data_IF_630917689735
#
_entry.id   IF_630917689735
#
_cell.length_a   1.000
_cell.length_b   1.000
_cell.length_c   1.000
_cell.angle_alpha   90.00
_cell.angle_beta   90.00
_cell.angle_gamma   90.00
#
_symmetry.space_group_name_H-M   'P 1'
#
loop_
_entity.id
_entity.type
_entity.pdbx_description
1 polymer ?
#
# COMPACT_ATOMS: atom_id res chain seq x y z
N UNK A 1 -18.88 -2.50 -8.39
CA UNK A 1 -19.27 -1.99 -7.74
C UNK A 1 -18.41 -0.40 -7.40
N UNK A 2 -18.00 0.15 -8.94
CA UNK A 2 -16.64 1.21 -8.68
C UNK A 2 -17.50 2.54 -10.21
N UNK A 3 -18.69 2.73 -9.74
CA UNK A 3 -19.35 3.74 -10.91
C UNK A 3 -20.35 4.54 -9.81
N UNK A 4 -20.48 4.63 -8.70
CA UNK A 4 -21.85 5.07 -8.38
C UNK A 4 -21.76 6.54 -6.65
N UNK A 5 -20.53 6.25 -6.76
CA UNK A 5 -19.67 7.28 -5.84
C UNK A 5 -19.74 8.48 -6.34
N UNK A 6 -20.11 9.11 -7.50
CA UNK A 6 -19.42 10.73 -7.89
C UNK A 6 -19.72 11.60 -8.24
N UNK A 7 -21.01 11.15 -8.87
CA UNK A 7 -22.23 11.74 -10.11
C UNK A 7 -23.24 12.34 -9.26
N UNK A 8 -23.51 12.82 -8.31
CA UNK A 8 -24.34 13.54 -7.56
C UNK A 8 -24.02 14.60 -6.67
N UNK A 9 -24.22 15.65 -6.21
CA UNK A 9 -23.43 16.64 -6.21
C UNK A 9 -22.58 17.37 -7.15
N UNK A 10 -23.18 18.18 -8.22
CA UNK A 10 -21.83 18.69 -9.12
C UNK A 10 -21.91 20.63 -8.87
N UNK A 11 -22.67 21.19 -8.34
CA UNK A 11 -23.45 22.48 -8.36
C UNK A 11 -22.29 23.20 -7.20
N UNK A 12 -21.87 21.95 -5.91
CA UNK A 12 -21.50 22.98 -4.72
C UNK A 12 -19.77 22.83 -4.51
N UNK A 13 -19.07 22.47 -5.12
CA UNK A 13 -17.87 21.71 -5.17
C UNK A 13 -16.64 22.62 -6.30
N UNK A 14 -16.64 23.71 -6.08
CA UNK A 14 -15.97 25.12 -6.82
C UNK A 14 -15.46 25.59 -5.46
N UNK A 15 -16.35 25.95 -4.45
CA UNK A 15 -15.47 26.74 -3.57
C UNK A 15 -14.67 25.60 -2.17
N UNK A 16 -14.98 24.09 -2.71
CA UNK A 16 -13.82 23.06 -1.76
C UNK A 16 -13.04 22.59 -2.92
N UNK A 17 -12.83 22.54 -4.07
CA UNK A 17 -11.68 22.42 -4.65
C UNK A 17 -10.47 23.71 -4.18
N UNK A 18 -11.09 25.09 -4.40
CA UNK A 18 -10.43 26.62 -4.27
C UNK A 18 -9.82 26.20 -2.75
N UNK A 19 -10.74 25.95 -1.84
CA UNK A 19 -10.25 25.98 -0.33
C UNK A 19 -9.24 24.68 -0.20
N UNK A 20 -9.40 23.99 -0.65
CA UNK A 20 -8.54 22.41 -0.10
C UNK A 20 -7.27 22.95 -1.06
N UNK A 21 -7.25 23.07 -1.76
CA UNK A 21 -6.19 23.99 -3.04
C UNK A 21 -5.30 25.03 -2.01
N UNK A 22 -5.44 25.71 -1.37
CA UNK A 22 -5.18 27.28 -0.79
C UNK A 22 -4.73 26.36 0.42
N UNK A 23 -5.26 25.79 1.28
CA UNK A 23 -4.69 24.75 2.48
C UNK A 23 -3.59 24.30 2.27
N UNK A 24 -3.63 23.49 0.41
CA UNK A 24 -2.28 22.44 0.14
C UNK A 24 -1.22 23.62 -0.06
N UNK A 25 -1.60 24.37 -0.54
CA UNK A 25 -0.47 25.68 -1.02
C UNK A 25 -0.12 25.89 0.36
N UNK A 26 -0.47 26.16 1.44
CA UNK A 26 0.09 26.65 2.74
C UNK A 26 1.46 25.51 3.29
N UNK A 27 2.18 26.11 3.77
CA UNK A 27 3.55 25.74 4.48
C UNK A 27 3.04 24.76 5.58
N UNK A 28 2.50 25.35 6.31
CA UNK A 28 1.94 25.14 7.43
C UNK A 28 1.06 23.24 7.52
N UNK A 29 0.26 23.33 6.32
CA UNK A 29 -0.70 22.32 6.15
C UNK A 29 0.64 21.53 5.45
N UNK A 30 1.55 21.40 4.60
CA UNK A 30 2.80 20.93 4.04
C UNK A 30 3.47 20.10 5.36
N UNK A 31 3.48 21.09 5.90
CA UNK A 31 4.54 20.87 7.35
C UNK A 31 3.89 19.17 8.21
N UNK A 32 2.48 19.62 8.66
CA UNK A 32 1.53 18.96 9.22
C UNK A 32 1.94 17.29 7.96
N UNK A 33 1.59 17.70 6.64
CA UNK A 33 1.57 15.86 6.17
C UNK A 33 2.88 15.79 5.87
N UNK A 34 3.92 16.04 6.39
CA UNK A 34 5.17 15.30 6.32
C UNK A 34 5.47 14.93 7.37
N UNK A 35 4.54 15.15 8.77
CA UNK A 35 4.22 14.59 10.07
C UNK A 35 2.85 13.32 9.75
N UNK A 36 2.86 12.81 8.77
CA UNK A 36 1.92 12.13 8.51
C UNK A 36 1.74 10.90 8.98
N UNK A 37 2.78 10.11 9.41
CA UNK A 37 2.92 9.28 9.76
C UNK A 37 2.45 9.13 11.53
N UNK A 38 2.28 10.28 12.04
CA UNK A 38 1.91 10.41 13.85
C UNK A 38 -0.12 10.28 13.64
N UNK A 39 -0.50 9.95 12.60
CA UNK A 39 -2.16 10.18 12.23
C UNK A 39 -2.29 9.13 10.76
N UNK A 40 -3.90 9.00 10.87
CA UNK A 40 -3.84 8.21 9.68
C UNK A 40 -4.35 8.99 8.15
N UNK A 41 -3.28 9.22 7.44
CA UNK A 41 -3.50 9.42 6.31
C UNK A 41 -3.36 8.70 5.31
N UNK A 42 -4.40 8.65 3.74
CA UNK A 42 -4.51 7.91 2.96
C UNK A 42 -2.78 8.18 2.24
N UNK A 43 -2.40 7.15 1.47
CA UNK A 43 -1.23 7.43 0.91
C UNK A 43 -1.33 7.94 -0.69
N UNK A 44 -2.75 8.32 -1.09
CA UNK A 44 -2.83 8.43 -2.03
C UNK A 44 -2.93 10.59 -1.86
N UNK A 45 -3.13 10.74 -0.68
CA UNK A 45 -3.41 12.06 -0.27
C UNK A 45 -2.59 12.97 -1.59
N UNK A 46 -1.31 12.98 -1.38
CA UNK A 46 -0.82 14.07 -2.27
C UNK A 46 -0.95 13.75 -3.66
N UNK A 47 -0.98 12.51 -4.63
CA UNK A 47 -1.14 12.45 -5.35
C UNK A 47 -2.63 13.23 -6.30
N UNK A 48 -3.60 13.10 -5.51
CA UNK A 48 -4.84 13.74 -5.50
C UNK A 48 -4.88 15.13 -5.63
N UNK A 49 -4.08 15.65 -4.41
CA UNK A 49 -3.86 17.48 -3.62
C UNK A 49 -2.64 18.39 -4.76
N UNK A 50 -1.74 17.05 -5.90
CA UNK A 50 -0.97 17.79 -6.35
C UNK A 50 -1.79 18.16 -7.70
N UNK A 51 -3.28 17.41 -8.16
CA UNK A 51 -3.83 17.38 -9.29
C UNK A 51 -5.13 18.19 -8.70
N UNK A 52 -5.40 18.86 -8.33
CA UNK A 52 -6.62 19.04 -7.92
C UNK A 52 -7.31 19.78 -8.88
N UNK A 53 -6.46 20.64 -9.65
CA UNK A 53 -7.28 21.33 -10.97
C UNK A 53 -7.62 20.83 -12.28
N UNK A 54 -6.41 19.69 -12.02
CA UNK A 54 -7.64 18.25 -13.03
C UNK A 54 -8.44 17.60 -12.57
N UNK A 55 -8.84 16.92 -11.38
CA UNK A 55 -9.75 16.43 -10.78
C UNK A 55 -11.16 17.36 -10.60
N UNK A 56 -11.19 18.75 -10.48
CA UNK A 56 -11.97 19.54 -10.12
C UNK A 56 -12.54 19.90 -11.79
N UNK A 57 -12.27 19.69 -12.64
CA UNK A 57 -12.95 19.40 -13.86
C UNK A 57 -14.04 18.96 -13.95
N UNK A 58 -14.95 19.73 -14.86
CA UNK A 58 -16.33 19.05 -14.78
C UNK A 58 -16.24 18.02 -15.65
N UNK A 59 -15.26 17.67 -17.01
CA UNK A 59 -15.45 16.72 -17.59
C UNK A 59 -14.54 15.82 -17.35
N UNK A 60 -13.74 15.87 -15.91
CA UNK A 60 -12.94 14.79 -15.18
C UNK A 60 -12.94 13.49 -15.81
N UNK A 61 -12.69 12.79 -16.07
CA UNK A 61 -12.45 11.01 -16.66
C UNK A 61 -11.07 10.72 -15.88
N UNK A 62 -11.35 9.91 -14.98
CA UNK A 62 -10.19 9.02 -13.93
C UNK A 62 -9.50 8.38 -15.08
N UNK A 63 -8.01 8.63 -14.77
CA UNK A 63 -6.96 7.47 -15.76
C UNK A 63 -7.14 6.42 -14.64
N UNK A 64 -6.67 5.42 -15.49
CA UNK A 64 -5.77 4.34 -15.00
C UNK A 64 -5.20 4.27 -13.83
N UNK A 65 -4.15 5.18 -13.71
CA UNK A 65 -3.00 5.61 -12.86
C UNK A 65 -4.46 5.69 -11.37
N UNK A 66 -5.24 7.19 -11.56
CA UNK A 66 -6.18 7.57 -10.74
C UNK A 66 -7.05 6.20 -10.27
N UNK A 67 -7.49 5.23 -11.40
CA UNK A 67 -8.29 4.04 -10.30
C UNK A 67 -7.32 3.14 -9.56
N UNK A 68 -6.10 3.10 -9.88
CA UNK A 68 -4.62 2.44 -9.04
C UNK A 68 -4.57 2.87 -7.75
N UNK A 69 -4.41 4.37 -8.12
CA UNK A 69 -4.18 4.99 -6.97
C UNK A 69 -5.07 5.12 -5.28
N UNK A 70 -6.70 5.11 -5.75
CA UNK A 70 -7.97 5.55 -5.24
C UNK A 70 -8.15 4.15 -4.40
N UNK A 71 -8.32 4.58 -3.22
CA UNK A 71 -8.16 3.85 -1.81
C UNK A 71 -9.66 3.44 -1.43
N UNK A 72 -10.24 2.38 -1.83
CA UNK A 72 -11.57 1.79 -1.48
C UNK A 72 -10.88 0.73 -0.56
N UNK A 73 -11.40 0.26 1.03
CA UNK A 73 -10.48 -0.48 1.39
C UNK A 73 -12.07 -1.58 1.20
N UNK A 74 -11.46 -2.79 0.81
CA UNK A 74 -12.14 -4.28 0.56
C UNK A 74 -12.57 -4.52 1.64
N UNK A 75 -13.72 -4.88 1.56
CA UNK A 75 -14.92 -5.47 2.88
C UNK A 75 -15.09 -6.83 2.49
N UNK A 76 -15.04 -8.10 2.77
CA UNK A 76 -15.57 -9.18 1.96
C UNK A 76 -14.65 -9.90 1.42
N UNK A 77 -14.79 -10.40 -0.07
CA UNK A 77 -14.22 -11.54 -0.44
C UNK A 77 -14.96 -11.02 -2.20
N UNK A 78 -13.98 -10.61 -3.08
CA UNK A 78 -13.90 -10.68 -4.32
C UNK A 78 -13.53 -11.37 -5.14
N UNK A 79 -14.03 -11.91 -6.29
CA UNK A 79 -13.43 -12.70 -7.08
C UNK A 79 -13.11 -12.30 -8.58
N UNK A 80 -11.94 -12.38 -8.85
CA UNK A 80 -11.50 -12.05 -10.04
C UNK A 80 -11.44 -13.57 -10.96
N UNK A 81 -11.57 -14.03 -12.34
CA UNK A 81 -10.69 -14.60 -13.38
C UNK A 81 -11.10 -14.27 -14.86
N UNK A 82 -9.64 -14.68 -15.13
CA UNK A 82 -8.76 -14.55 -16.07
C UNK A 82 -8.29 -15.32 -17.03
N UNK A 83 -7.78 -15.24 -18.26
CA UNK A 83 -6.90 -16.17 -18.76
C UNK A 83 -5.65 -15.58 -19.21
N UNK A 84 -4.18 -16.01 -19.00
CA UNK A 84 -3.24 -15.67 -19.93
C UNK A 84 -2.37 -16.67 -19.97
N UNK A 85 -2.13 -16.65 -21.54
CA UNK A 85 -1.51 -17.53 -22.66
C UNK A 85 -1.93 -18.71 -22.09
N UNK A 86 -3.38 -19.15 -22.31
CA UNK A 86 -4.36 -20.25 -22.21
C UNK A 86 -4.28 -20.85 -20.42
N UNK A 87 -3.82 -20.20 -19.63
CA UNK A 87 -4.02 -20.79 -18.34
C UNK A 87 -4.78 -20.11 -17.78
N UNK A 88 -5.72 -20.76 -17.11
CA UNK A 88 -7.09 -19.95 -16.34
C UNK A 88 -6.68 -19.67 -14.89
N UNK A 89 -6.87 -18.25 -14.59
CA UNK A 89 -6.43 -17.66 -13.31
C UNK A 89 -7.74 -17.29 -12.31
N UNK A 90 -8.42 -17.71 -10.93
CA UNK A 90 -9.17 -17.17 -10.56
C UNK A 90 -8.86 -17.23 -9.28
N UNK A 91 -8.55 -15.48 -9.06
CA UNK A 91 -8.07 -14.65 -7.78
C UNK A 91 -9.42 -14.19 -7.07
N UNK A 92 -8.90 -14.00 -5.60
CA UNK A 92 -9.92 -14.08 -4.74
C UNK A 92 -9.07 -12.26 -3.56
N UNK A 93 -9.62 -11.63 -4.01
CA UNK A 93 -9.23 -10.64 -3.14
C UNK A 93 -10.12 -10.53 -1.77
N UNK A 94 -8.90 -10.25 -0.66
CA UNK A 94 -9.66 -10.67 0.61
C UNK A 94 -9.80 -9.29 1.53
N UNK A 95 -10.49 -8.96 2.16
CA UNK A 95 -10.02 -8.14 3.01
C UNK A 95 -8.94 -8.19 4.45
N UNK A 96 -8.17 -7.47 4.48
CA UNK A 96 -6.95 -7.70 5.07
C UNK A 96 -7.19 -7.32 6.52
N UNK A 97 -8.33 -6.59 6.73
CA UNK A 97 -8.77 -5.91 7.72
C UNK A 97 -8.66 -6.48 8.97
N UNK A 98 -8.34 -6.56 10.56
CA UNK A 98 -9.04 -7.67 11.58
C UNK A 98 -10.00 -8.19 11.31
N UNK A 99 -11.33 -7.60 11.40
CA UNK A 99 -12.47 -7.80 11.50
C UNK A 99 -12.59 -8.70 10.14
N UNK A 100 -11.94 -8.33 8.81
CA UNK A 100 -11.73 -9.21 7.63
C UNK A 100 -11.58 -10.64 7.51
N UNK A 101 -10.33 -10.67 8.59
CA UNK A 101 -9.70 -11.92 8.39
C UNK A 101 -10.42 -13.42 9.13
N UNK A 102 -11.70 -13.06 9.61
CA UNK A 102 -12.22 -14.00 9.87
C UNK A 102 -13.10 -14.78 8.62
N UNK A 103 -13.34 -14.13 8.08
CA UNK A 103 -14.01 -14.70 6.15
C UNK A 103 -12.85 -15.47 5.53
N UNK A 104 -11.55 -15.38 5.60
CA UNK A 104 -10.31 -16.11 5.05
C UNK A 104 -10.12 -17.40 5.04
N UNK A 105 -10.84 -18.29 5.68
CA UNK A 105 -11.35 -19.66 5.70
C UNK A 105 -12.14 -19.85 4.89
N UNK A 106 -12.84 -18.93 4.05
CA UNK A 106 -13.83 -19.23 2.86
C UNK A 106 -13.61 -19.50 1.67
N UNK A 107 -11.55 -19.13 1.61
CA UNK A 107 -11.12 -19.31 0.56
C UNK A 107 -9.88 -19.96 0.79
N UNK A 108 -9.70 -20.93 1.73
CA UNK A 108 -8.31 -21.87 1.83
C UNK A 108 -8.93 -23.19 1.39
N UNK A 109 -9.93 -23.37 0.78
CA UNK A 109 -10.00 -24.74 -0.12
C UNK A 109 -9.53 -24.44 -1.19
N UNK A 110 -8.59 -25.42 -1.74
CA UNK A 110 -7.79 -25.53 -2.95
C UNK A 110 -7.43 -24.65 -3.85
N UNK A 111 -6.77 -23.45 -3.25
CA UNK A 111 -5.93 -22.58 -3.46
C UNK A 111 -4.37 -22.84 -4.11
N UNK A 112 -4.16 -22.66 -5.03
CA UNK A 112 -2.78 -23.27 -5.85
C UNK A 112 -1.63 -22.45 -4.63
N UNK A 113 -1.72 -21.33 -4.93
CA UNK A 113 -0.77 -20.42 -4.11
C UNK A 113 -1.50 -19.43 -3.50
N UNK A 114 -1.17 -18.06 -2.03
CA UNK A 114 -1.35 -17.41 -1.55
C UNK A 114 -0.04 -16.63 -2.25
N UNK A 115 -0.94 -15.24 -2.53
CA UNK A 115 -0.14 -13.86 -2.35
C UNK A 115 -0.22 -13.04 -1.04
N UNK A 116 0.68 -12.73 -0.65
CA UNK A 116 0.88 -11.96 0.44
C UNK A 116 1.11 -10.81 0.26
N UNK A 117 0.99 -9.87 0.64
CA UNK A 117 1.48 -8.36 0.27
C UNK A 117 1.47 -7.33 1.59
N UNK A 118 2.86 -7.12 1.79
CA UNK A 118 3.36 -6.58 2.77
C UNK A 118 3.52 -4.91 2.28
N UNK A 119 3.06 -3.94 3.16
CA UNK A 119 3.30 -2.07 2.39
C UNK A 119 4.39 -2.19 3.25
N UNK A 120 5.45 -2.17 2.57
CA UNK A 120 7.19 -2.38 3.35
C UNK A 120 7.61 -0.57 3.73
N UNK A 121 6.95 0.42 3.14
CA UNK A 121 6.66 1.56 3.45
C UNK A 121 6.69 1.93 5.03
N UNK A 122 5.79 0.97 5.61
CA UNK A 122 4.40 1.43 6.65
C UNK A 122 5.28 1.71 7.90
N UNK A 123 6.82 0.98 8.23
CA UNK A 123 7.24 0.62 8.99
C UNK A 123 7.35 1.78 10.51
N UNK A 124 7.18 3.03 9.89
CA UNK A 124 6.79 4.05 10.94
C UNK A 124 5.15 4.45 11.41
N UNK A 125 4.57 3.66 11.24
CA UNK A 125 2.94 3.56 10.95
C UNK A 125 2.39 2.89 12.02
N UNK A 126 1.13 3.31 12.50
CA UNK A 126 0.27 2.66 13.47
C UNK A 126 -0.65 2.18 12.27
N UNK A 127 -1.64 1.04 12.41
CA UNK A 127 -2.67 0.64 12.01
C UNK A 127 -3.60 1.23 12.63
N UNK A 128 -4.99 0.93 11.55
CA UNK A 128 -5.91 2.17 12.15
C UNK A 128 -6.58 1.52 13.03
N UNK A 129 -7.34 0.04 13.13
CA UNK A 129 -7.74 -0.43 14.00
C UNK A 129 -7.63 0.07 15.96
N UNK A 130 -6.67 0.24 16.41
CA UNK A 130 -5.95 0.46 17.64
C UNK A 130 -4.98 1.47 17.82
N UNK A 131 -4.67 2.29 16.84
CA UNK A 131 -3.68 3.33 16.35
C UNK A 131 -2.43 2.98 17.48
N UNK A 132 -2.22 1.81 18.01
CA UNK A 132 -1.21 1.71 18.57
C UNK A 132 -0.01 0.78 18.15
N UNK A 133 -0.72 -0.57 17.19
CA UNK A 133 -0.20 -1.61 16.91
C UNK A 133 0.80 -0.92 15.31
N UNK A 134 2.36 -1.22 15.13
CA UNK A 134 2.84 -0.61 14.30
C UNK A 134 2.66 -1.61 13.31
N UNK A 135 2.50 -0.96 11.72
CA UNK A 135 1.58 -1.62 10.71
C UNK A 135 2.80 -2.68 10.03
N UNK A 136 3.82 -2.39 9.96
CA UNK A 136 4.64 -3.43 9.82
C UNK A 136 5.28 -4.83 10.43
N UNK A 137 5.28 -4.39 11.89
CA UNK A 137 4.75 -5.77 12.92
C UNK A 137 3.97 -6.42 12.80
N UNK A 138 2.80 -5.57 12.30
CA UNK A 138 1.33 -6.58 12.79
C UNK A 138 1.47 -7.59 11.15
N UNK A 139 1.49 -6.88 10.05
CA UNK A 139 2.14 -7.87 8.59
C UNK A 139 2.83 -8.80 9.08
N UNK A 140 4.11 -8.63 9.79
CA UNK A 140 5.09 -9.71 9.62
C UNK A 140 4.40 -10.92 10.99
N UNK A 141 4.03 -10.45 11.80
CA UNK A 141 2.85 -11.34 12.44
C UNK A 141 1.84 -12.09 11.76
N UNK A 142 1.33 -11.22 10.90
CA UNK A 142 -0.04 -12.38 10.15
C UNK A 142 0.70 -12.86 8.70
N UNK A 143 1.79 -12.63 8.32
CA UNK A 143 2.43 -13.63 7.71
C UNK A 143 2.65 -14.90 8.27
N UNK A 144 3.31 -14.40 9.59
CA UNK A 144 3.81 -15.57 10.48
C UNK A 144 2.87 -16.65 10.94
N UNK A 145 1.44 -15.87 10.95
CA UNK A 145 0.34 -17.18 10.87
C UNK A 145 0.07 -17.51 9.76
N UNK A 146 -0.06 -16.90 8.95
CA UNK A 146 -0.45 -17.62 7.92
C UNK A 146 0.81 -19.40 6.94
N UNK A 147 2.12 -18.53 7.46
CA UNK A 147 3.44 -19.81 7.16
C UNK A 147 3.02 -20.82 8.08
N UNK A 148 3.10 -20.71 9.14
CA UNK A 148 2.50 -21.33 10.51
C UNK A 148 1.84 -22.29 10.81
N UNK A 149 0.04 -22.21 9.48
CA UNK A 149 -0.80 -22.73 9.82
C UNK A 149 -1.19 -23.97 9.29
N UNK A 150 -1.59 -25.21 9.70
CA UNK A 150 -1.69 -26.42 9.38
C UNK A 150 -2.18 -26.43 8.72
N UNK A 151 -3.26 -25.25 7.60
CA UNK A 151 -3.86 -26.03 6.57
C UNK A 151 -3.26 -25.51 5.16
N UNK A 152 -2.36 -24.39 5.57
CA UNK A 152 -1.67 -24.17 4.18
C UNK A 152 -0.34 -24.72 4.14
N UNK A 153 -0.09 -25.70 4.87
CA UNK A 153 1.64 -26.03 4.77
C UNK A 153 2.08 -26.41 3.73
N UNK A 154 1.20 -26.84 3.05
CA UNK A 154 1.41 -27.66 1.40
C UNK A 154 1.27 -26.36 0.58
N UNK A 155 1.01 -25.20 0.44
CA UNK A 155 0.70 -24.09 -0.19
C UNK A 155 1.80 -22.78 -0.33
N UNK A 156 1.77 -22.64 -1.52
CA UNK A 156 3.29 -22.00 -1.54
C UNK A 156 2.65 -20.48 -1.34
N UNK A 157 3.66 -19.29 -0.72
CA UNK A 157 3.59 -18.59 -0.35
C UNK A 157 4.27 -17.59 -1.21
N UNK A 158 4.05 -16.78 -2.33
CA UNK A 158 4.59 -15.68 -2.78
C UNK A 158 4.14 -14.39 -2.29
N UNK A 159 5.84 -13.94 -1.34
CA UNK A 159 6.12 -12.48 -0.82
C UNK A 159 5.53 -11.70 -1.53
N UNK A 160 5.10 -10.08 -1.97
CA UNK A 160 5.36 -9.27 -2.28
C UNK A 160 5.54 -8.04 -1.11
N UNK A 161 6.41 -7.46 -1.28
CA UNK A 161 7.39 -6.56 -0.63
C UNK A 161 7.14 -5.22 -1.61
N UNK A 162 5.47 -4.73 -0.74
CA UNK A 162 4.76 -3.70 -2.17
C UNK A 162 5.15 -2.51 -1.39
N UNK A 163 4.81 -1.09 -2.03
CA UNK A 163 5.26 0.33 -2.09
C UNK A 163 6.86 0.47 -1.53
N UNK A 164 7.87 -0.42 -2.82
CA UNK A 164 9.30 0.21 -2.29
C UNK A 164 9.52 1.20 -2.89
N UNK A 165 8.87 2.03 -3.83
CA UNK A 165 8.92 3.52 -4.61
C UNK A 165 8.88 4.32 -2.74
N UNK A 166 7.74 4.32 -2.34
CA UNK A 166 7.77 4.83 -1.30
C UNK A 166 8.33 4.40 -0.16
N UNK A 167 9.12 3.46 -0.22
CA UNK A 167 10.36 2.94 1.10
C UNK A 167 11.31 3.55 0.83
N UNK A 168 11.71 3.78 -0.50
CA UNK A 168 13.06 4.44 -0.79
C UNK A 168 13.04 5.94 -0.43
N UNK A 169 12.36 6.30 -1.23
CA UNK A 169 11.69 8.04 -0.87
C UNK A 169 11.73 8.34 1.09
N UNK A 170 11.11 7.50 1.84
CA UNK A 170 11.26 7.56 3.12
C UNK A 170 12.27 7.20 3.66
N UNK A 171 13.38 6.12 3.43
CA UNK A 171 14.57 5.80 4.05
C UNK A 171 15.93 7.07 3.27
N UNK A 172 15.30 8.10 2.16
CA UNK A 172 16.25 8.81 1.49
C UNK A 172 16.05 9.78 2.21
N UNK A 173 14.95 10.52 2.79
CA UNK A 173 14.85 11.98 3.42
C UNK A 173 15.18 11.80 4.95
N UNK A 174 15.44 10.16 5.20
CA UNK A 174 16.01 9.76 6.49
C UNK A 174 15.59 10.44 7.90
N UNK A 175 14.19 11.34 7.85
CA UNK A 175 13.31 11.94 8.70
C UNK A 175 12.98 10.65 9.46
N UNK A 176 12.70 9.33 9.34
CA UNK A 176 12.01 8.54 10.15
C UNK A 176 13.09 7.16 10.41
N UNK A 177 14.10 6.99 10.90
CA UNK A 177 14.68 5.84 10.79
C UNK A 177 14.31 4.87 10.88
N UNK A 178 14.63 3.45 10.43
CA UNK A 178 14.60 2.25 10.55
C UNK A 178 14.43 1.87 11.81
N UNK A 179 15.31 1.94 12.61
CA UNK A 179 15.98 1.77 13.73
C UNK A 179 15.25 1.80 14.79
N UNK A 180 14.71 3.35 14.46
CA UNK A 180 13.60 4.09 15.69
C UNK A 180 12.39 2.96 16.17
N UNK A 181 12.07 2.31 15.16
CA UNK A 181 10.98 1.08 14.96
C UNK A 181 11.68 -0.25 14.94
N UNK A 182 12.52 -0.52 14.69
CA UNK A 182 12.99 -1.72 14.94
C UNK A 182 14.25 -1.98 14.91
N UNK A 183 14.99 -1.89 16.17
CA UNK A 183 15.94 -1.57 16.82
C UNK A 183 17.18 -2.44 16.35
N UNK A 184 16.50 -3.92 16.37
CA UNK A 184 17.28 -5.06 15.22
C UNK A 184 17.96 -4.02 14.21
N UNK A 185 17.53 -3.49 13.28
CA UNK A 185 18.28 -2.79 11.76
C UNK A 185 19.97 -2.15 12.32
N UNK A 186 19.63 -1.66 13.31
CA UNK A 186 21.21 -1.00 13.59
C UNK A 186 21.78 -1.94 13.67
N UNK A 187 21.90 -3.45 13.53
CA UNK A 187 22.59 -4.59 13.14
C UNK A 187 22.89 -5.16 12.43
N UNK A 188 21.81 -5.22 11.49
CA UNK A 188 21.62 -5.42 10.29
C UNK A 188 23.00 -5.40 9.62
N UNK A 189 23.22 -6.52 8.77
CA UNK A 189 24.55 -6.20 7.74
C UNK A 189 24.11 -7.61 6.59
N UNK A 190 23.74 -6.99 5.40
CA UNK A 190 24.15 -7.60 4.48
C UNK A 190 24.34 -8.91 4.11
N UNK A 191 23.82 -9.98 3.88
CA UNK A 191 24.52 -11.41 3.80
C UNK A 191 25.37 -11.18 2.29
N UNK A 192 26.53 -12.16 2.42
CA UNK A 192 27.05 -12.26 1.02
C UNK A 192 26.89 -12.44 -0.21
N UNK A 193 25.90 -13.08 -0.41
CA UNK A 193 25.24 -13.23 -1.73
C UNK A 193 23.97 -12.20 -1.86
N UNK A 194 23.54 -11.43 -0.51
CA UNK A 194 22.84 -9.99 -0.77
C UNK A 194 23.89 -8.75 -1.47
N UNK A 195 24.87 -8.91 -1.00
CA UNK A 195 25.76 -7.85 -1.03
C UNK A 195 26.72 -8.04 -2.94
N UNK A 196 26.26 -9.29 -3.11
CA UNK A 196 26.62 -9.43 -4.86
C UNK A 196 25.48 -9.35 -5.74
N UNK A 197 24.05 -9.36 -5.07
CA UNK A 197 23.29 -8.90 -5.60
C UNK A 197 22.56 -7.55 -5.89
N UNK A 198 23.06 -6.42 -4.56
CA UNK A 198 22.85 -4.88 -4.51
C UNK A 198 23.97 -4.59 -5.73
N UNK A 199 25.68 -5.18 -5.55
CA UNK A 199 26.56 -4.81 -6.61
C UNK A 199 26.17 -4.54 -8.25
N UNK A 200 25.60 -5.54 -8.42
CA UNK A 200 25.12 -6.61 -9.98
C UNK A 200 23.59 -5.21 -10.11
N UNK A 201 23.02 -4.76 -9.33
CA UNK A 201 21.68 -3.87 -9.68
C UNK A 201 22.09 -2.43 -9.98
N UNK A 202 23.16 -2.50 -8.85
CA UNK A 202 23.92 -1.36 -9.20
C UNK A 202 24.74 -0.54 -10.38
N UNK A 203 25.52 -1.99 -10.75
CA UNK A 203 26.43 -1.93 -11.82
C UNK A 203 24.85 -2.16 -13.03
N UNK A 204 23.43 -2.29 -13.40
CA UNK A 204 22.95 -2.49 -14.20
C UNK A 204 22.61 -0.60 -14.17
N UNK A 205 22.04 -0.18 -13.14
CA UNK A 205 21.68 1.25 -13.64
C UNK A 205 22.72 2.01 -13.41
N UNK A 206 23.75 1.96 -13.46
CA UNK A 206 25.17 3.13 -14.30
C UNK A 206 25.27 2.72 -15.44
N UNK A 207 24.33 1.52 -16.31
CA UNK A 207 25.05 1.21 -17.87
C UNK A 207 23.69 1.65 -18.09
N UNK A 208 22.41 1.95 -17.96
CA UNK A 208 21.61 2.94 -18.08
C UNK A 208 21.20 4.74 -17.81
N UNK A 209 22.12 5.03 -17.29
CA UNK A 209 22.11 6.43 -16.78
C UNK A 209 22.92 7.48 -17.75
#
# INVERSE_FOLDING_TARGET
MCQRCCVVIILSYSEFFEHAKHLWDDEGVKACFERSNEYQLIDCAQYFLDRIESVRQSDYTPTDQDLLRCRVLTSGIFETRFQVDKVNFHMFDVGGQRDERRKWIQCFNDVTAIIFVAASSSYNMVIREDNSTNRLRESLDLFRSIWTNRFLRTISVILFLNKQDMLAEKILAGKSKLEDYFPEYARYTLPPEGLIAAETINNVNNVTA
#
